data_IF_379196213710
#
_entry.id   IF_379196213710
#
_cell.length_a   1.000
_cell.length_b   1.000
_cell.length_c   1.000
_cell.angle_alpha   90.00
_cell.angle_beta   90.00
_cell.angle_gamma   90.00
#
_symmetry.space_group_name_H-M   'P 1'
#
loop_
_entity.id
_entity.type
_entity.pdbx_description
1 polymer ?
#
# COMPACT_ATOMS: atom_id res chain seq x y z
N UNK A 1 -26.91 6.46 28.26
CA UNK A 1 -26.57 6.28 26.83
C UNK A 1 -24.79 5.37 27.46
N UNK A 2 -24.70 4.57 26.44
CA UNK A 2 -23.32 3.71 26.42
C UNK A 2 -22.39 5.25 25.16
N UNK A 3 -21.44 5.63 26.00
CA UNK A 3 -20.64 6.79 25.35
C UNK A 3 -19.82 5.55 24.93
N UNK A 4 -19.70 5.47 24.30
CA UNK A 4 -19.08 4.79 23.24
C UNK A 4 -17.90 6.08 22.56
N UNK A 5 -16.33 5.82 23.01
CA UNK A 5 -15.86 6.94 23.06
C UNK A 5 -15.78 7.35 21.46
N UNK A 6 -15.45 8.52 20.93
CA UNK A 6 -15.25 9.31 19.71
C UNK A 6 -14.38 8.93 19.03
N UNK A 7 -15.30 8.50 18.00
CA UNK A 7 -14.33 7.47 16.56
C UNK A 7 -14.52 8.53 15.36
N UNK A 8 -13.01 9.26 14.98
CA UNK A 8 -12.83 9.87 13.72
C UNK A 8 -12.53 8.56 12.58
N UNK A 9 -13.60 8.96 11.73
CA UNK A 9 -13.27 7.89 10.15
C UNK A 9 -12.57 8.70 9.41
N UNK A 10 -11.76 7.83 8.73
CA UNK A 10 -10.33 8.34 7.82
C UNK A 10 -11.02 8.16 6.17
N UNK A 11 -12.30 7.85 6.30
CA UNK A 11 -13.00 8.02 5.29
C UNK A 11 -14.14 8.02 5.50
N UNK A 12 -14.81 8.80 4.47
CA UNK A 12 -16.46 10.01 4.11
C UNK A 12 -17.22 8.57 4.59
N UNK A 13 -18.23 8.38 6.16
CA UNK A 13 -19.34 7.17 5.90
C UNK A 13 -20.03 6.96 4.76
N UNK A 14 -20.13 8.22 3.68
CA UNK A 14 -21.51 7.91 2.77
C UNK A 14 -20.78 7.22 1.45
N UNK A 15 -19.18 7.87 1.25
CA UNK A 15 -18.52 7.57 0.04
C UNK A 15 -17.10 7.10 0.44
N UNK A 16 -16.88 5.93 1.16
CA UNK A 16 -15.66 5.56 1.14
C UNK A 16 -14.30 5.72 0.37
N UNK A 17 -14.33 6.26 -0.95
CA UNK A 17 -13.18 6.51 -1.97
C UNK A 17 -12.53 7.86 -1.22
N UNK A 18 -13.50 9.01 -0.55
CA UNK A 18 -13.30 9.73 0.28
C UNK A 18 -12.43 9.66 1.38
N UNK A 19 -11.09 10.28 1.46
CA UNK A 19 -10.20 10.14 2.27
C UNK A 19 -10.20 11.69 3.07
N UNK A 20 -10.21 11.55 4.79
CA UNK A 20 -10.15 12.40 5.53
C UNK A 20 -8.40 13.23 5.23
N UNK A 21 -8.26 14.56 4.99
CA UNK A 21 -7.49 15.24 4.52
C UNK A 21 -6.84 16.27 5.21
N UNK A 22 -7.88 16.80 5.77
CA UNK A 22 -8.16 18.04 7.19
C UNK A 22 -8.77 17.89 8.03
N UNK A 23 -8.29 18.33 9.16
CA UNK A 23 -9.35 18.70 10.38
C UNK A 23 -9.24 20.23 11.25
N UNK A 24 -10.05 20.63 11.79
CA UNK A 24 -9.53 22.06 12.57
C UNK A 24 -11.57 21.96 13.19
N UNK A 25 -11.28 22.96 14.33
CA UNK A 25 -11.94 23.09 14.88
C UNK A 25 -12.69 25.10 14.77
N UNK A 26 -12.35 25.40 13.38
CA UNK A 26 -12.45 26.68 12.83
C UNK A 26 -13.32 26.33 11.69
N UNK A 27 -14.20 26.82 11.19
CA UNK A 27 -14.59 26.71 10.51
C UNK A 27 -14.33 27.23 8.82
N UNK A 28 -13.93 28.36 8.84
CA UNK A 28 -13.35 29.51 8.23
C UNK A 28 -12.02 29.03 7.56
N UNK A 29 -11.52 28.27 8.78
CA UNK A 29 -9.61 27.69 8.20
C UNK A 29 -10.07 26.26 7.54
N UNK A 30 -11.15 25.38 7.95
CA UNK A 30 -11.67 24.63 6.91
C UNK A 30 -11.95 25.13 5.71
N UNK A 31 -12.72 26.21 5.27
CA UNK A 31 -13.16 26.73 4.20
C UNK A 31 -11.80 27.13 3.67
N UNK A 32 -10.89 27.94 4.06
CA UNK A 32 -10.05 28.41 3.37
C UNK A 32 -8.53 27.18 2.74
N UNK A 33 -8.52 26.25 3.64
CA UNK A 33 -8.25 24.64 2.95
C UNK A 33 -8.74 24.27 1.97
N UNK A 34 -10.00 24.04 1.77
CA UNK A 34 -10.90 23.67 0.93
C UNK A 34 -10.92 24.56 -0.53
N UNK A 35 -10.81 25.57 -0.30
CA UNK A 35 -10.55 26.42 -1.14
C UNK A 35 -9.09 26.84 -2.42
N UNK A 36 -8.13 26.43 -1.47
CA UNK A 36 -6.94 25.90 -1.74
C UNK A 36 -7.21 24.73 -2.46
N UNK A 37 -7.39 23.92 -1.95
CA UNK A 37 -7.95 22.66 -2.91
C UNK A 37 -8.36 22.50 -3.58
N UNK A 38 -9.39 23.20 -4.25
CA UNK A 38 -10.27 23.31 -5.22
C UNK A 38 -9.43 24.07 -6.22
N UNK A 39 -8.24 24.45 -6.02
CA UNK A 39 -7.35 24.94 -7.18
C UNK A 39 -7.02 23.88 -8.07
N UNK A 40 -6.98 22.53 -7.74
CA UNK A 40 -6.49 21.51 -8.03
C UNK A 40 -7.57 20.78 -9.05
N UNK A 41 -7.54 20.94 -10.22
CA UNK A 41 -8.58 20.08 -11.20
C UNK A 41 -9.06 18.71 -10.91
N UNK A 42 -8.32 18.02 -10.47
CA UNK A 42 -8.13 16.75 -9.88
C UNK A 42 -8.50 16.28 -8.92
N UNK A 43 -8.75 16.97 -7.55
CA UNK A 43 -9.33 16.72 -6.44
C UNK A 43 -10.59 16.97 -6.23
N UNK A 44 -12.20 16.16 -6.08
CA UNK A 44 -13.51 16.17 -5.10
C UNK A 44 -13.21 16.36 -3.98
N UNK A 45 -13.94 17.09 -3.50
CA UNK A 45 -14.27 17.12 -1.93
C UNK A 45 -15.01 17.14 -1.17
N UNK A 46 -15.72 16.09 -0.21
CA UNK A 46 -16.96 16.15 0.48
C UNK A 46 -16.07 16.92 2.27
N UNK A 47 -17.33 17.59 2.59
CA UNK A 47 -17.51 18.42 3.70
C UNK A 47 -18.50 17.18 5.01
N UNK A 48 -17.99 17.34 6.31
CA UNK A 48 -18.88 17.24 7.71
C UNK A 48 -17.96 17.95 8.62
N UNK A 49 -18.89 17.59 9.32
CA UNK A 49 -19.29 19.14 10.33
C UNK A 49 -19.85 17.81 11.72
N UNK A 50 -18.56 17.62 13.08
CA UNK A 50 -19.03 16.45 13.60
C UNK A 50 -18.79 17.32 15.21
N UNK A 51 -19.41 16.60 16.10
CA UNK A 51 -19.69 17.12 17.72
C UNK A 51 -18.66 15.94 18.66
N UNK A 52 -17.85 17.10 18.99
CA UNK A 52 -16.86 16.05 20.03
C UNK A 52 -16.40 16.59 21.06
N UNK A 53 -16.78 15.78 22.25
CA UNK A 53 -16.58 17.03 24.16
C UNK A 53 -17.71 18.26 23.70
N UNK A 54 -18.52 18.42 23.15
CA UNK A 54 -19.42 19.43 22.89
C UNK A 54 -19.13 20.70 22.01
N UNK A 55 -17.94 20.07 21.40
CA UNK A 55 -16.92 21.24 20.53
C UNK A 55 -17.72 20.87 18.71
N UNK A 56 -17.63 21.59 18.07
CA UNK A 56 -17.82 21.42 16.32
C UNK A 56 -16.55 20.98 15.96
N UNK A 57 -16.14 20.37 15.30
CA UNK A 57 -15.07 19.54 14.55
C UNK A 57 -15.50 19.74 12.75
N UNK A 58 -14.78 20.74 11.85
CA UNK A 58 -14.93 20.25 10.45
C UNK A 58 -13.96 19.57 9.84
N UNK A 59 -14.62 18.96 9.39
CA UNK A 59 -13.73 17.67 8.47
C UNK A 59 -13.79 18.20 7.01
N UNK A 60 -12.42 17.93 6.45
CA UNK A 60 -12.50 17.99 4.88
C UNK A 60 -11.84 16.70 4.25
N UNK A 61 -12.69 16.12 3.63
CA UNK A 61 -12.30 14.95 3.07
C UNK A 61 -11.83 15.05 1.19
N UNK A 62 -11.09 14.35 0.55
CA UNK A 62 -10.75 14.48 -0.67
C UNK A 62 -10.62 13.05 -1.34
N UNK A 63 -11.10 13.09 -2.41
CA UNK A 63 -11.11 11.93 -3.55
C UNK A 63 -10.07 12.94 -4.62
N UNK A 64 -8.81 11.87 -5.12
CA UNK A 64 -8.18 12.51 -6.18
C UNK A 64 -9.10 11.72 -7.45
N UNK A 65 -9.45 12.59 -8.57
CA UNK A 65 -10.36 12.08 -9.61
C UNK A 65 -9.23 11.37 -10.63
N UNK A 66 -7.82 11.60 -10.43
CA UNK A 66 -7.01 10.88 -11.35
C UNK A 66 -7.26 9.93 -12.31
N UNK A 67 -7.31 10.57 -13.42
CA UNK A 67 -6.94 10.01 -15.07
C UNK A 67 -5.91 10.15 -15.25
N UNK A 68 -4.92 9.03 -15.74
CA UNK A 68 -3.23 8.98 -15.70
C UNK A 68 -2.28 8.98 -14.84
N UNK A 69 -1.89 8.08 -14.84
CA UNK A 69 -0.28 7.81 -13.85
C UNK A 69 0.47 6.94 -15.08
N UNK A 70 0.14 6.80 -15.95
CA UNK A 70 0.72 7.21 -17.53
C UNK A 70 0.46 8.07 -18.34
N UNK A 71 1.06 8.43 -19.61
CA UNK A 71 0.19 9.33 -20.25
C UNK A 71 -0.72 8.59 -21.15
N UNK A 72 -2.04 9.46 -21.52
CA UNK A 72 -2.48 8.96 -22.74
C UNK A 72 -2.46 8.83 -24.08
N UNK A 73 -1.82 7.62 -24.41
CA UNK A 73 -1.36 7.15 -25.37
C UNK A 73 -2.37 6.16 -26.31
N UNK A 74 -2.03 7.36 -27.99
CA UNK A 74 -3.48 7.44 -28.76
C UNK A 74 -2.98 5.67 -29.43
N UNK A 75 -1.47 5.58 -29.85
CA UNK A 75 -1.07 4.15 -30.20
C UNK A 75 -0.32 3.35 -29.21
N UNK A 76 0.24 2.22 -29.80
CA UNK A 76 0.63 1.03 -29.14
C UNK A 76 2.25 1.76 -29.29
N UNK A 77 2.78 2.16 -29.81
CA UNK A 77 3.82 2.71 -30.43
C UNK A 77 4.54 3.74 -29.58
N UNK A 78 3.46 4.67 -29.17
CA UNK A 78 3.80 5.86 -28.34
C UNK A 78 3.94 5.23 -27.00
N UNK A 79 3.16 3.80 -26.36
CA UNK A 79 3.34 3.64 -25.17
C UNK A 79 5.00 2.67 -25.48
N UNK A 80 5.08 2.09 -26.16
CA UNK A 80 6.67 1.54 -26.06
C UNK A 80 7.66 2.57 -26.03
N UNK A 81 7.59 3.69 -27.21
CA UNK A 81 8.59 4.51 -26.95
C UNK A 81 9.12 5.27 -25.30
N UNK A 82 8.01 5.22 -25.12
CA UNK A 82 7.53 5.87 -23.24
C UNK A 82 7.97 4.69 -22.69
N UNK A 83 7.91 3.98 -22.54
CA UNK A 83 8.40 2.66 -21.99
C UNK A 83 9.81 2.33 -21.80
N UNK A 84 10.68 2.82 -23.56
CA UNK A 84 11.72 3.49 -23.91
C UNK A 84 12.44 4.20 -23.06
N UNK A 85 11.45 5.26 -23.11
CA UNK A 85 12.35 6.38 -22.30
C UNK A 85 12.42 6.34 -20.78
N UNK A 86 11.84 5.94 -20.59
CA UNK A 86 11.56 6.17 -18.81
C UNK A 86 11.92 5.03 -18.06
N UNK A 87 12.21 3.80 -18.81
CA UNK A 87 12.43 2.73 -18.07
C UNK A 87 13.77 1.95 -18.66
N UNK A 88 14.42 1.29 -17.85
CA UNK A 88 15.95 0.46 -18.36
C UNK A 88 15.37 -1.18 -18.54
N UNK A 89 15.80 -1.45 -19.60
CA UNK A 89 15.79 -2.83 -20.11
C UNK A 89 15.21 -3.98 -19.03
N UNK A 90 16.17 -3.69 -17.67
CA UNK A 90 16.04 -4.30 -16.69
C UNK A 90 14.82 -4.12 -15.97
N UNK A 91 14.60 -2.97 -15.46
CA UNK A 91 13.23 -2.33 -15.14
C UNK A 91 12.19 -2.94 -15.59
N UNK A 92 12.14 -2.83 -17.10
CA UNK A 92 10.69 -3.47 -17.91
C UNK A 92 10.61 -4.89 -17.65
N UNK A 93 11.41 -5.78 -17.44
CA UNK A 93 11.51 -6.75 -17.19
C UNK A 93 10.55 -7.22 -15.90
N UNK A 94 10.80 -6.41 -14.47
CA UNK A 94 9.97 -6.59 -13.64
C UNK A 94 8.76 -5.88 -13.62
N UNK A 95 8.79 -4.81 -14.28
CA UNK A 95 7.81 -4.32 -14.78
C UNK A 95 6.48 -4.86 -14.83
N UNK A 96 7.39 -5.31 -16.23
CA UNK A 96 6.12 -6.96 -16.88
C UNK A 96 5.21 -8.15 -16.01
N UNK A 97 6.70 -8.24 -15.21
CA UNK A 97 6.36 -9.43 -13.90
C UNK A 97 5.01 -8.43 -13.26
N UNK A 98 5.07 -7.34 -12.56
CA UNK A 98 4.12 -6.61 -11.87
C UNK A 98 3.11 -6.72 -11.95
N UNK A 99 3.09 -6.11 -13.64
CA UNK A 99 1.60 -6.04 -14.28
C UNK A 99 1.14 -7.18 -14.67
N UNK A 100 1.77 -8.31 -14.54
CA UNK A 100 1.19 -9.77 -15.38
C UNK A 100 0.48 -10.18 -13.67
N UNK A 101 1.11 -10.45 -12.65
CA UNK A 101 0.93 -10.45 -11.15
C UNK A 101 -0.51 -9.71 -10.88
N UNK A 102 -0.58 -8.52 -11.08
CA UNK A 102 -1.80 -7.56 -11.12
C UNK A 102 -2.76 -7.97 -12.00
N UNK A 103 -2.27 -8.32 -12.96
CA UNK A 103 -3.66 -8.42 -13.70
C UNK A 103 -4.07 -9.68 -13.80
N UNK A 104 -3.63 -10.91 -13.06
CA UNK A 104 -4.16 -12.42 -12.67
C UNK A 104 -4.50 -12.06 -11.54
N UNK A 105 -4.53 -11.05 -10.67
CA UNK A 105 -5.20 -10.96 -9.59
C UNK A 105 -6.51 -10.50 -9.87
N UNK A 106 -6.74 -9.25 -10.83
CA UNK A 106 -7.67 -9.06 -11.47
C UNK A 106 -8.90 -10.05 -12.05
N UNK A 107 -8.09 -10.62 -12.72
CA UNK A 107 -8.91 -11.80 -13.26
C UNK A 107 -9.47 -12.60 -13.15
N UNK A 108 -8.91 -13.14 -11.82
CA UNK A 108 -9.04 -14.20 -10.71
C UNK A 108 -10.60 -13.56 -9.81
N UNK A 109 -10.24 -12.23 -9.57
CA UNK A 109 -11.58 -11.55 -9.08
C UNK A 109 -12.83 -11.34 -9.95
N UNK A 110 -13.06 -11.20 -11.23
CA UNK A 110 -13.72 -11.10 -11.99
C UNK A 110 -14.31 -12.54 -12.12
N UNK A 111 -13.90 -13.92 -12.23
CA UNK A 111 -14.34 -14.84 -12.30
C UNK A 111 -14.95 -15.25 -10.92
N UNK A 112 -14.43 -14.70 -9.99
CA UNK A 112 -15.52 -14.91 -8.62
C UNK A 112 -16.19 -13.84 -8.54
N UNK A 113 -17.10 -13.23 -9.74
CA UNK A 113 -18.40 -12.11 -9.55
C UNK A 113 -17.92 -11.11 -9.02
N UNK A 114 -16.72 -10.61 -8.78
CA UNK A 114 -16.68 -9.29 -8.33
C UNK A 114 -16.86 -8.12 -8.97
N UNK A 115 -17.35 -6.73 -9.26
CA UNK A 115 -17.27 -6.45 -9.89
C UNK A 115 -15.99 -5.36 -9.84
N UNK A 116 -15.17 -5.43 -10.52
CA UNK A 116 -13.38 -4.90 -10.04
C UNK A 116 -13.58 -3.98 -10.81
N UNK A 117 -13.90 -2.70 -10.78
CA UNK A 117 -13.13 -1.38 -11.90
C UNK A 117 -12.29 -1.00 -11.02
N UNK A 118 -11.23 -0.74 -12.25
CA UNK A 118 -9.82 -0.06 -12.02
C UNK A 118 -9.83 1.51 -11.85
N UNK A 119 -10.61 1.66 -10.54
CA UNK A 119 -10.55 2.91 -10.51
C UNK A 119 -9.78 4.60 -10.57
N UNK A 120 -8.70 3.47 -11.05
CA UNK A 120 -6.92 4.60 -10.76
C UNK A 120 -6.24 3.93 -11.43
N UNK A 121 -5.27 4.52 -12.56
CA UNK A 121 -4.17 4.01 -13.36
C UNK A 121 -2.78 3.70 -12.30
N UNK A 122 -2.05 2.31 -13.01
CA UNK A 122 -0.82 2.32 -12.36
C UNK A 122 0.31 3.58 -12.47
N UNK A 123 1.09 3.67 -11.05
CA UNK A 123 1.64 4.39 -11.02
C UNK A 123 2.99 3.77 -10.85
N UNK A 124 3.23 3.47 -12.54
CA UNK A 124 4.92 2.60 -12.49
C UNK A 124 5.69 3.24 -12.82
N UNK A 125 6.12 4.78 -12.81
CA UNK A 125 7.21 5.25 -12.62
C UNK A 125 7.72 4.84 -11.28
N UNK A 126 7.08 4.58 -10.11
CA UNK A 126 7.27 3.94 -8.37
C UNK A 126 8.25 2.99 -8.19
N UNK A 127 8.00 2.07 -9.28
CA UNK A 127 8.46 0.56 -9.25
C UNK A 127 10.28 0.75 -9.34
N UNK A 128 11.03 1.36 -10.37
CA UNK A 128 12.16 1.76 -10.07
C UNK A 128 12.87 1.97 -9.23
N UNK A 129 12.15 3.03 -8.18
CA UNK A 129 12.48 3.67 -7.31
C UNK A 129 12.10 2.58 -5.55
N UNK A 130 11.31 1.99 -5.95
CA UNK A 130 11.25 0.71 -4.87
C UNK A 130 12.76 -0.47 -5.12
N UNK A 131 13.05 -0.67 -6.25
CA UNK A 131 13.80 -1.62 -6.77
C UNK A 131 15.32 -1.19 -6.51
N UNK A 132 15.58 0.16 -6.56
CA UNK A 132 16.99 1.01 -5.91
C UNK A 132 16.99 1.21 -4.91
N UNK A 133 15.89 0.96 -4.08
CA UNK A 133 15.92 1.32 -2.43
C UNK A 133 16.57 -0.18 -1.99
N UNK A 134 16.62 -1.54 -2.18
CA UNK A 134 16.48 -2.78 -1.87
C UNK A 134 18.05 -2.72 -2.00
N UNK A 135 18.81 -3.12 -0.70
CA UNK A 135 20.06 -3.81 -1.06
C UNK A 135 19.57 -4.85 -1.31
N UNK A 136 20.62 -5.48 -2.11
CA UNK A 136 20.64 -6.33 -3.17
C UNK A 136 22.29 -7.25 -2.74
N UNK A 137 22.47 -8.69 -2.97
CA UNK A 137 23.42 -9.37 -2.58
C UNK A 137 23.69 -9.24 -0.63
N UNK A 138 22.24 -9.79 -0.43
CA UNK A 138 22.37 -10.01 1.01
C UNK A 138 21.81 -10.74 1.33
N UNK A 139 20.91 -11.50 2.47
CA UNK A 139 20.42 -12.68 2.13
C UNK A 139 18.88 -12.79 1.76
N UNK A 140 18.77 -13.89 1.13
CA UNK A 140 17.09 -13.95 -0.11
C UNK A 140 15.87 -13.59 1.20
N UNK A 141 16.11 -13.98 2.07
CA UNK A 141 14.62 -13.63 3.03
C UNK A 141 14.97 -11.99 3.36
N UNK A 142 15.87 -11.17 3.31
CA UNK A 142 15.88 -10.00 3.39
C UNK A 142 15.75 -9.19 2.45
N UNK A 143 16.62 -9.58 1.25
CA UNK A 143 16.01 -9.29 -0.51
C UNK A 143 14.16 -8.59 -0.56
N UNK A 144 14.20 -10.09 -0.24
CA UNK A 144 12.51 -10.26 -0.18
C UNK A 144 11.63 -9.70 0.73
N UNK A 145 12.06 -9.58 2.05
CA UNK A 145 11.29 -8.66 2.42
C UNK A 145 11.38 -7.05 2.29
N UNK A 146 12.37 -6.60 1.86
CA UNK A 146 12.70 -5.42 1.58
C UNK A 146 11.83 -4.66 0.04
N UNK A 147 11.58 -6.08 -0.76
CA UNK A 147 11.07 -5.91 -1.87
C UNK A 147 9.38 -6.16 -1.65
N UNK A 148 9.02 -7.13 -0.80
CA UNK A 148 7.67 -6.85 -0.35
C UNK A 148 7.02 -5.17 0.31
N UNK A 149 8.03 -4.58 1.28
CA UNK A 149 7.70 -3.97 2.22
C UNK A 149 7.94 -2.38 1.49
N UNK A 150 8.86 -2.22 0.77
CA UNK A 150 9.01 -0.98 -0.05
C UNK A 150 8.37 -0.85 -1.26
N UNK A 151 7.70 -2.18 -1.99
CA UNK A 151 6.66 -1.99 -2.70
C UNK A 151 5.24 -1.89 -2.21
N UNK A 152 5.15 -1.97 -1.16
CA UNK A 152 3.41 -1.84 -0.72
C UNK A 152 3.79 -0.33 0.34
N UNK A 153 4.94 0.00 0.75
CA UNK A 153 4.91 1.58 0.79
C UNK A 153 5.34 2.81 -0.47
N UNK A 154 5.25 1.84 -1.06
CA UNK A 154 5.25 3.23 -2.65
C UNK A 154 4.01 2.55 -2.94
N UNK A 155 3.21 2.11 -3.20
CA UNK A 155 1.73 1.88 -3.36
C UNK A 155 1.63 2.09 -4.85
N UNK A 156 2.28 1.45 -5.60
CA UNK A 156 2.23 1.82 -7.26
C UNK A 156 0.52 1.78 -8.42
N UNK A 157 0.52 0.22 -7.49
CA UNK A 157 -0.84 0.01 -7.82
C UNK A 157 -2.38 0.60 -7.66
N UNK A 158 -3.15 0.53 -8.40
CA UNK A 158 -4.40 1.13 -7.80
C UNK A 158 -5.10 0.82 -6.85
N UNK A 159 -5.39 -0.65 -6.83
CA UNK A 159 -6.04 -1.18 -5.67
C UNK A 159 -4.70 -2.63 -5.32
N UNK A 160 -5.29 -3.37 -4.52
CA UNK A 160 -4.22 -4.71 -4.30
C UNK A 160 -3.34 -4.82 -4.58
N UNK A 161 -2.26 -3.75 -4.02
CA UNK A 161 -0.59 -3.51 -3.67
C UNK A 161 -0.43 -4.08 -2.69
N UNK A 162 -1.14 -5.08 -1.75
CA UNK A 162 -0.63 -5.71 -0.88
C UNK A 162 -0.49 -7.27 -1.16
N UNK A 163 -1.30 -7.67 -2.21
CA UNK A 163 -1.64 -9.34 -2.92
C UNK A 163 -0.29 -8.41 -4.08
N UNK A 164 -0.16 -8.05 -4.53
CA UNK A 164 0.82 -7.37 -5.80
C UNK A 164 1.64 -7.72 -5.46
N UNK A 165 2.52 -7.45 -3.97
CA UNK A 165 3.76 -7.04 -3.34
C UNK A 165 3.76 -8.71 -3.03
N UNK A 166 3.24 -9.31 -2.36
CA UNK A 166 3.29 -10.75 -1.83
C UNK A 166 3.62 -11.70 -3.72
N UNK A 167 3.21 -11.24 -4.86
CA UNK A 167 2.96 -12.04 -6.05
C UNK A 167 4.24 -11.96 -6.48
N UNK A 168 5.01 -10.91 -6.26
CA UNK A 168 6.13 -10.13 -6.73
C UNK A 168 6.99 -10.80 -5.71
N UNK A 169 6.90 -11.00 -4.19
CA UNK A 169 7.76 -11.66 -3.56
C UNK A 169 7.92 -13.33 -3.94
N UNK A 170 6.91 -13.90 -4.48
CA UNK A 170 6.39 -15.08 -4.40
C UNK A 170 7.52 -15.49 -5.97
N UNK A 171 7.33 -14.69 -6.71
CA UNK A 171 8.04 -14.96 -8.54
C UNK A 171 9.58 -15.02 -7.58
N UNK A 172 10.07 -13.36 -7.01
CA UNK A 172 11.17 -13.43 -6.45
C UNK A 172 11.61 -15.06 -6.00
N UNK A 173 11.13 -15.96 -5.22
CA UNK A 173 11.40 -16.85 -4.42
C UNK A 173 11.18 -18.11 -4.88
N UNK A 174 10.56 -17.61 -6.23
CA UNK A 174 10.33 -19.18 -7.11
C UNK A 174 11.58 -18.92 -8.07
N UNK A 175 12.17 -17.82 -8.36
CA UNK A 175 13.57 -17.60 -8.88
C UNK A 175 14.38 -18.64 -8.00
N UNK A 176 14.67 -18.53 -7.53
CA UNK A 176 16.13 -19.55 -6.05
C UNK A 176 15.26 -20.34 -6.35
N UNK A 177 13.96 -21.22 -6.38
CA UNK A 177 13.31 -22.41 -5.90
C UNK A 177 12.20 -22.66 -6.68
N UNK A 178 12.54 -23.74 -7.61
CA UNK A 178 11.04 -23.63 -8.51
C UNK A 178 9.99 -24.18 -7.87
N UNK A 179 10.54 -25.22 -6.96
CA UNK A 179 9.71 -25.57 -6.21
C UNK A 179 8.41 -24.99 -5.01
N UNK A 180 9.03 -23.89 -5.02
CA UNK A 180 8.77 -23.17 -3.74
C UNK A 180 7.50 -22.57 -4.57
N UNK A 181 6.21 -22.04 -3.73
CA UNK A 181 4.96 -21.95 -4.04
C UNK A 181 4.85 -20.88 -2.84
N UNK A 182 4.03 -19.69 -2.89
CA UNK A 182 3.23 -19.35 -1.79
C UNK A 182 2.41 -19.80 -1.15
N UNK A 183 2.28 -20.15 0.28
CA UNK A 183 0.58 -20.75 0.28
C UNK A 183 -0.52 -20.10 0.08
N UNK A 184 -1.54 -21.44 0.13
CA UNK A 184 -2.41 -20.19 -0.97
C UNK A 184 -3.24 -19.88 0.12
N UNK A 185 -3.37 -18.55 -0.08
CA UNK A 185 -4.64 -17.37 0.05
C UNK A 185 -5.79 -17.30 0.14
N UNK A 186 -6.42 -17.90 -0.80
CA UNK A 186 -7.36 -17.94 -1.45
C UNK A 186 -8.67 -18.64 -0.42
N UNK A 187 -8.19 -19.58 0.31
CA UNK A 187 -9.11 -20.56 1.06
C UNK A 187 -9.12 -19.90 2.33
N UNK A 188 -10.49 -20.31 2.97
CA UNK A 188 -10.72 -20.01 4.24
C UNK A 188 -9.74 -20.87 4.85
N UNK A 189 -8.50 -20.12 5.72
CA UNK A 189 -7.61 -21.36 6.58
C UNK A 189 -6.22 -20.55 7.22
N UNK A 190 -5.35 -21.42 7.92
CA UNK A 190 -4.78 -20.48 8.69
C UNK A 190 -3.83 -20.03 7.85
N UNK A 191 -3.56 -20.16 6.76
CA UNK A 191 -2.85 -19.24 5.96
C UNK A 191 -3.58 -18.19 5.08
N UNK A 192 -4.79 -18.03 5.06
CA UNK A 192 -5.90 -17.06 4.93
C UNK A 192 -5.67 -15.84 5.80
N UNK A 193 -5.60 -16.72 6.91
CA UNK A 193 -5.88 -15.80 8.59
C UNK A 193 -4.92 -15.50 8.51
N UNK A 194 -3.58 -15.72 8.49
CA UNK A 194 -2.15 -14.95 8.91
C UNK A 194 -1.57 -13.91 7.70
N UNK A 195 -1.89 -14.27 6.61
CA UNK A 195 -2.26 -13.08 5.55
C UNK A 195 -2.99 -12.15 5.75
N UNK A 196 -4.21 -12.37 5.88
CA UNK A 196 -4.96 -11.12 6.23
C UNK A 196 -4.54 -10.26 7.47
N UNK A 197 -4.00 -10.84 8.89
CA UNK A 197 -3.50 -10.50 9.55
C UNK A 197 -2.39 -9.46 9.04
N UNK A 198 -1.13 -9.83 8.61
CA UNK A 198 -0.20 -9.25 8.07
C UNK A 198 -0.76 -8.09 7.48
N UNK A 199 -1.70 -8.03 6.22
CA UNK A 199 -2.77 -7.20 5.70
C UNK A 199 -3.01 -6.11 6.46
N UNK A 200 -3.77 -6.49 7.61
CA UNK A 200 -4.54 -5.58 8.51
C UNK A 200 -3.44 -4.30 9.06
N UNK A 201 -1.73 -5.49 9.74
CA UNK A 201 -1.45 -4.60 10.67
C UNK A 201 -0.37 -3.80 9.22
N UNK A 202 0.07 -4.05 8.13
CA UNK A 202 0.24 -3.23 7.07
C UNK A 202 -0.19 -2.14 7.15
N UNK A 203 -1.75 -2.13 6.67
CA UNK A 203 -2.59 -0.85 6.29
C UNK A 203 -2.54 -0.12 7.60
N UNK A 204 -2.34 -0.41 8.69
CA UNK A 204 -2.63 0.47 9.84
C UNK A 204 -0.87 0.92 9.92
N UNK A 205 0.19 0.56 10.25
CA UNK A 205 1.16 0.84 9.78
C UNK A 205 1.31 2.05 8.49
N UNK A 206 0.67 1.51 7.52
CA UNK A 206 0.45 2.36 6.05
C UNK A 206 -0.14 3.67 6.80
N UNK A 207 -1.13 3.52 7.25
CA UNK A 207 -1.74 4.70 8.11
C UNK A 207 -1.23 5.60 9.06
N UNK A 208 -0.29 4.92 9.98
CA UNK A 208 0.28 5.62 10.95
C UNK A 208 2.35 6.61 10.44
N UNK A 209 2.10 5.57 9.35
CA UNK A 209 3.46 6.14 8.39
C UNK A 209 2.99 7.58 7.76
N UNK A 210 1.59 7.54 7.03
CA UNK A 210 1.44 8.72 6.17
C UNK A 210 0.38 9.92 6.92
N UNK A 211 -0.54 9.35 7.98
CA UNK A 211 -1.30 10.16 8.23
C UNK A 211 -1.16 10.51 10.19
N UNK A 212 0.29 10.09 10.58
CA UNK A 212 0.16 10.71 12.08
C UNK A 212 -0.68 12.28 11.79
N UNK A 213 0.31 13.26 11.50
CA UNK A 213 0.22 14.79 11.69
C UNK A 213 -1.00 14.95 11.82
N UNK A 214 -2.03 13.87 10.99
CA UNK A 214 -3.70 14.03 10.99
C UNK A 214 -3.98 13.75 12.47
N UNK A 215 -3.31 12.25 12.98
CA UNK A 215 -3.74 11.77 13.85
C UNK A 215 -3.70 12.01 15.03
N UNK A 216 -2.39 13.06 15.29
CA UNK A 216 -2.01 14.05 16.32
C UNK A 216 -2.97 15.21 16.26
N UNK A 217 -3.62 16.04 15.62
CA UNK A 217 -4.95 16.41 15.46
C UNK A 217 -6.11 16.11 15.82
N UNK A 218 -6.35 15.05 15.49
CA UNK A 218 -7.97 14.52 15.87
C UNK A 218 -7.62 13.84 17.64
N UNK A 219 -6.56 13.77 17.80
CA UNK A 219 -5.91 13.47 19.32
C UNK A 219 -6.58 14.59 20.29
N UNK A 220 -5.64 15.74 19.47
CA UNK A 220 -6.11 17.29 20.30
C UNK A 220 -7.37 17.72 20.35
N UNK A 221 -8.53 17.48 19.31
CA UNK A 221 -9.77 17.47 19.45
C UNK A 221 -10.45 16.44 20.27
N UNK A 222 -10.33 15.43 20.98
CA UNK A 222 -10.55 14.59 21.98
C UNK A 222 -11.34 13.29 21.17
N UNK A 223 -10.92 12.97 20.05
CA UNK A 223 -10.86 11.58 19.59
C UNK A 223 -10.01 10.55 20.05
N UNK A 224 -10.49 9.61 20.58
CA UNK A 224 -10.20 8.29 20.83
C UNK A 224 -9.52 7.09 20.17
N UNK A 225 -10.07 7.10 19.51
CA UNK A 225 -9.61 6.06 18.14
C UNK A 225 -9.93 6.85 16.68
N UNK A 226 -9.14 6.23 16.08
CA UNK A 226 -9.42 6.58 14.03
C UNK A 226 -10.25 5.14 13.81
N UNK A 227 -10.81 5.07 12.47
CA UNK A 227 -11.20 4.12 12.11
C UNK A 227 -11.03 4.31 10.32
N UNK A 228 -10.53 3.11 9.82
CA UNK A 228 -10.37 2.97 8.47
C UNK A 228 -11.01 2.32 7.85
N UNK A 229 -11.26 2.00 6.88
CA UNK A 229 -11.72 1.52 5.73
C UNK A 229 -11.45 -0.17 6.53
N UNK A 230 -12.81 -1.35 6.03
CA UNK A 230 -12.24 -2.57 6.73
C UNK A 230 -12.46 -3.04 8.23
N UNK A 231 -12.69 -2.00 8.79
CA UNK A 231 -12.83 -2.02 10.47
C UNK A 231 -11.28 -1.72 11.39
N UNK A 232 -10.34 -1.26 10.72
CA UNK A 232 -8.79 -1.49 10.90
C UNK A 232 -9.33 0.16 11.82
N UNK A 233 -9.29 -0.03 13.23
CA UNK A 233 -9.36 0.72 14.71
C UNK A 233 -7.93 0.87 15.43
N UNK A 234 -7.75 2.30 15.29
CA UNK A 234 -6.45 2.70 15.67
C UNK A 234 -6.57 3.60 17.34
N UNK A 235 -6.17 3.06 18.23
CA UNK A 235 -6.37 3.81 19.25
C UNK A 235 -5.03 5.14 19.13
N UNK A 236 -5.75 5.91 19.78
CA UNK A 236 -4.83 7.22 20.04
C UNK A 236 -3.82 7.00 21.17
N UNK A 237 -4.33 6.88 21.69
CA UNK A 237 -3.75 6.66 23.57
C UNK A 237 -2.04 5.90 23.64
N UNK A 238 -2.97 4.44 22.35
CA UNK A 238 -1.70 3.25 22.59
C UNK A 238 -0.55 4.30 21.37
N UNK A 239 -0.45 4.78 20.78
CA UNK A 239 0.55 5.45 19.58
C UNK A 239 1.21 6.84 20.37
N UNK A 240 2.68 7.13 19.80
CA UNK A 240 3.42 8.09 20.25
C UNK A 240 2.99 9.30 18.90
N UNK A 241 1.64 9.88 18.77
CA UNK A 241 1.07 11.03 18.03
C UNK A 241 2.13 12.44 18.04
N UNK A 242 2.86 12.26 19.03
CA UNK A 242 4.21 12.99 18.44
C UNK A 242 5.42 13.31 18.19
N UNK A 243 5.29 11.53 17.47
CA UNK A 243 6.70 11.37 17.35
C UNK A 243 6.82 12.08 15.64
N UNK A 244 8.38 12.34 15.39
CA UNK A 244 8.32 13.57 14.57
C UNK A 244 9.15 12.55 13.42
N UNK A 245 10.03 11.73 13.60
CA UNK A 245 10.90 10.21 12.79
C UNK A 245 9.39 9.19 11.97
N UNK A 246 8.64 9.47 12.23
CA UNK A 246 7.36 8.93 11.76
C UNK A 246 7.11 7.97 10.68
N UNK A 247 8.24 8.52 9.79
CA UNK A 247 8.09 7.83 8.31
C UNK A 247 8.79 7.21 8.33
N UNK A 248 10.34 7.44 8.51
CA UNK A 248 11.67 6.43 9.20
C UNK A 248 10.62 5.74 9.88
N UNK A 249 10.21 5.39 10.97
CA UNK A 249 9.88 4.98 12.59
C UNK A 249 8.89 3.94 12.08
N UNK A 250 8.18 4.56 10.94
CA UNK A 250 7.27 3.36 10.51
C UNK A 250 7.39 2.60 9.15
N UNK A 251 8.24 3.02 8.29
CA UNK A 251 8.94 2.38 7.00
C UNK A 251 9.81 1.13 7.80
N UNK A 252 10.55 1.49 8.51
CA UNK A 252 11.23 0.08 9.74
C UNK A 252 10.09 -0.66 10.42
N UNK A 253 9.29 -0.41 11.00
CA UNK A 253 8.29 -1.22 11.11
C UNK A 253 7.75 -2.22 10.24
N UNK A 254 7.41 -1.25 9.30
CA UNK A 254 7.36 -2.17 8.31
C UNK A 254 7.91 -3.62 7.37
N UNK A 255 8.84 -2.98 7.34
CA UNK A 255 10.44 -3.94 6.96
C UNK A 255 10.48 -5.17 7.87
N UNK A 256 9.91 -4.98 9.52
CA UNK A 256 10.29 -5.46 10.35
C UNK A 256 9.35 -6.38 10.34
N UNK A 257 7.92 -6.38 9.83
CA UNK A 257 6.75 -7.31 10.04
C UNK A 257 6.54 -7.85 8.43
N UNK A 258 7.65 -7.48 7.14
CA UNK A 258 7.88 -8.30 6.13
C UNK A 258 8.87 -8.99 6.29
N UNK A 259 9.97 -8.99 7.28
CA UNK A 259 10.51 -9.78 7.51
C UNK A 259 10.21 -11.57 7.97
N UNK A 260 9.04 -10.96 9.27
CA UNK A 260 8.44 -12.09 10.02
C UNK A 260 7.54 -12.56 8.91
N UNK A 261 7.16 -11.73 8.16
CA UNK A 261 6.65 -12.51 6.58
C UNK A 261 6.88 -13.52 5.77
N UNK A 262 8.11 -13.07 5.49
CA UNK A 262 8.89 -14.09 4.53
C UNK A 262 9.65 -15.34 5.00
N UNK A 263 10.13 -14.64 6.59
CA UNK A 263 10.21 -16.05 7.33
C UNK A 263 9.27 -17.03 7.24
N UNK A 264 8.21 -16.74 8.03
CA UNK A 264 7.55 -17.59 8.30
C UNK A 264 6.93 -18.33 6.55
N UNK A 265 7.02 -17.92 5.57
CA UNK A 265 6.31 -18.36 4.42
C UNK A 265 7.58 -19.48 3.77
N UNK A 266 8.90 -18.65 3.93
CA UNK A 266 9.71 -19.96 3.66
C UNK A 266 9.53 -21.07 4.80
N UNK A 267 9.42 -20.91 6.10
CA UNK A 267 9.32 -22.04 6.88
C UNK A 267 7.69 -23.01 6.65
N UNK A 268 6.77 -22.42 6.15
CA UNK A 268 5.85 -23.24 6.24
C UNK A 268 5.76 -23.45 4.27
N UNK A 269 6.26 -23.26 3.88
CA UNK A 269 6.78 -23.77 2.19
C UNK A 269 7.81 -25.14 2.34
N UNK A 270 8.58 -25.36 3.08
CA UNK A 270 9.43 -25.98 3.18
C UNK A 270 10.75 -25.77 3.11
N UNK A 271 10.73 -24.44 2.42
CA UNK A 271 11.85 -24.08 1.90
C UNK A 271 12.84 -23.11 2.34
N UNK A 272 13.11 -24.04 3.87
CA UNK A 272 14.23 -23.04 4.93
C UNK A 272 15.58 -22.95 4.53
N UNK A 273 15.91 -24.05 3.46
CA UNK A 273 17.02 -23.68 2.90
C UNK A 273 17.49 -22.66 2.02
N UNK A 274 16.53 -21.21 1.56
CA UNK A 274 16.56 -20.02 1.29
C UNK A 274 17.12 -18.75 2.26
N UNK A 275 16.59 -19.33 3.95
CA UNK A 275 17.37 -18.86 4.97
C UNK A 275 18.67 -18.69 4.84
N UNK A 276 19.25 -19.26 4.23
CA UNK A 276 20.81 -19.45 4.19
C UNK A 276 21.40 -18.99 3.19
N UNK A 277 20.98 -18.45 2.26
CA UNK A 277 21.40 -18.22 0.81
C UNK A 277 21.70 -17.01 0.35
N UNK A 278 22.41 -16.50 -0.05
CA UNK A 278 22.85 -14.76 -0.51
C UNK A 278 22.28 -14.31 -1.71
N UNK A 279 21.61 -13.29 -2.14
CA UNK A 279 21.24 -13.12 -3.03
C UNK A 279 22.08 -12.52 -4.48
N UNK A 280 22.27 -12.95 -5.67
CA UNK A 280 23.14 -12.54 -6.26
C UNK A 280 23.16 -11.24 -7.19
N UNK A 281 21.89 -10.52 -7.17
CA UNK A 281 21.74 -9.42 -7.32
C UNK A 281 20.73 -8.59 -8.16
N UNK A 282 20.44 -7.65 -8.37
CA UNK A 282 19.15 -6.90 -9.43
C UNK A 282 18.98 -7.92 -10.72
N UNK A 283 20.47 -7.72 -10.83
CA UNK A 283 20.67 -8.20 -12.51
C UNK A 283 20.14 -9.71 -12.90
N UNK A 284 20.70 -10.20 -12.10
CA UNK A 284 20.33 -12.04 -11.99
C UNK A 284 19.06 -12.80 -11.57
N UNK A 285 18.80 -11.92 -10.76
CA UNK A 285 16.84 -11.36 -10.77
C UNK A 285 16.39 -11.44 -12.04
N UNK A 286 16.32 -10.07 -12.83
CA UNK A 286 16.24 -9.87 -14.24
C UNK A 286 16.79 -10.96 -15.04
N UNK A 287 17.76 -11.64 -14.85
CA UNK A 287 17.62 -12.96 -16.21
C UNK A 287 17.14 -13.72 -15.81
N UNK A 288 16.77 -14.17 -14.47
CA UNK A 288 16.11 -15.16 -13.89
C UNK A 288 14.46 -15.50 -14.41
N UNK A 289 13.75 -13.52 -14.00
CA UNK A 289 12.75 -13.23 -15.15
C UNK A 289 12.24 -13.65 -16.29
N UNK A 290 13.46 -13.47 -16.71
CA UNK A 290 13.64 -13.73 -18.63
C UNK A 290 13.85 -15.04 -18.97
N UNK A 291 14.28 -16.16 -18.14
CA UNK A 291 14.55 -17.35 -18.26
C UNK A 291 13.15 -18.08 -18.13
N UNK A 292 12.40 -17.84 -17.49
CA UNK A 292 11.07 -18.33 -17.24
C UNK A 292 9.83 -18.56 -18.05
N UNK A 293 10.53 -18.38 -19.15
CA UNK A 293 9.16 -18.09 -20.28
C UNK A 293 9.68 -19.89 -21.22
#
# INVERSE_FOLDING_TARGET
MTDEPPVLQLHHPADNRFTLRFISDDKQVRSEKATQLSEQSDIEMAIADESVGGETIYLLYTRTLFDAAYPEFETEEEVIEWFDTEFSEGDKQILFAVIDIFDGILTEKEEQGADFSTYKKMDLEKIPGVLNRVEWRQLVPDVGAELLSYFILAHPMPNTNHRTGIGLLDRYLTSYDEGFSMPDTGEEGRWYQWVREFIYDSKRILTLRNQLPLLKWAHQYGYERVERKEGIQIDLAEINVNRTDHRSYYTNRHLDRSCEFVETALNEADATHLQGETDDGKRAFVDRLRGAE
#
